data_IF_112109871115
#
_entry.id   IF_112109871115
#
_cell.length_a   1.000
_cell.length_b   1.000
_cell.length_c   1.000
_cell.angle_alpha   90.00
_cell.angle_beta   90.00
_cell.angle_gamma   90.00
#
_symmetry.space_group_name_H-M   'P 1'
#
loop_
_entity.id
_entity.type
_entity.pdbx_description
1 polymer ?
#
# COMPACT_ATOMS: atom_id res chain seq x y z
N UNK A 1 -54.21 36.35 -4.02
CA UNK A 1 -52.88 35.69 -5.08
C UNK A 1 -51.60 36.23 -4.96
N UNK A 2 -50.68 35.41 -4.20
CA UNK A 2 -49.35 35.55 -3.95
C UNK A 2 -48.57 36.20 -5.49
N UNK A 3 -48.12 37.27 -5.87
CA UNK A 3 -46.98 37.37 -6.42
C UNK A 3 -45.75 36.88 -6.54
N UNK A 4 -45.01 36.30 -8.01
CA UNK A 4 -44.23 35.26 -7.93
C UNK A 4 -43.06 36.38 -7.04
N UNK A 5 -43.20 37.28 -7.19
CA UNK A 5 -42.01 38.03 -6.00
C UNK A 5 -42.10 38.05 -4.70
N UNK A 6 -43.30 37.80 -3.87
CA UNK A 6 -43.80 37.48 -3.19
C UNK A 6 -43.19 35.97 -2.11
N UNK A 7 -43.06 35.12 -3.22
CA UNK A 7 -42.68 33.95 -3.34
C UNK A 7 -41.53 33.64 -3.03
N UNK A 8 -40.67 34.35 -4.50
CA UNK A 8 -39.50 34.39 -4.24
C UNK A 8 -38.90 35.06 -2.95
N UNK A 9 -39.24 36.12 -2.85
CA UNK A 9 -39.14 36.87 -1.17
C UNK A 9 -39.10 36.00 0.03
N UNK A 10 -39.92 35.49 0.26
CA UNK A 10 -40.21 34.13 1.18
C UNK A 10 -39.39 32.79 1.36
N UNK A 11 -39.21 32.63 0.00
CA UNK A 11 -38.66 31.41 0.21
C UNK A 11 -36.60 32.08 0.19
N UNK A 12 -36.23 33.24 -0.07
CA UNK A 12 -35.03 33.57 0.57
C UNK A 12 -34.91 33.69 2.18
N UNK A 13 -36.58 34.22 2.28
CA UNK A 13 -36.01 34.25 3.93
C UNK A 13 -36.26 33.19 4.59
N UNK A 14 -36.87 31.89 4.08
CA UNK A 14 -36.68 30.11 4.33
C UNK A 14 -35.21 30.18 4.26
N UNK A 15 -34.78 30.36 3.01
CA UNK A 15 -33.21 29.38 3.72
C UNK A 15 -32.31 30.29 3.97
N UNK A 16 -32.30 31.99 4.43
CA UNK A 16 -31.56 32.36 5.33
C UNK A 16 -31.69 31.95 6.71
N UNK A 17 -32.77 31.48 7.19
CA UNK A 17 -33.33 31.17 8.47
C UNK A 17 -32.62 29.70 8.30
N UNK A 18 -32.89 28.85 7.28
CA UNK A 18 -31.95 27.61 7.23
C UNK A 18 -30.99 27.69 7.46
N UNK A 19 -29.84 28.32 7.18
CA UNK A 19 -28.41 28.85 7.05
C UNK A 19 -28.22 29.58 8.53
N UNK A 20 -29.11 30.37 9.07
CA UNK A 20 -28.60 31.28 10.16
C UNK A 20 -29.05 29.71 11.41
N UNK A 21 -29.83 29.23 11.33
CA UNK A 21 -29.68 27.98 11.93
C UNK A 21 -29.00 26.83 12.02
N UNK A 22 -28.10 25.75 11.31
CA UNK A 22 -27.27 25.41 10.84
C UNK A 22 -26.05 25.88 10.92
N UNK A 23 -25.55 27.26 10.99
CA UNK A 23 -24.56 27.99 11.79
C UNK A 23 -24.45 27.91 13.06
N UNK A 24 -25.99 28.02 14.00
CA UNK A 24 -26.03 28.13 15.14
C UNK A 24 -25.61 27.06 15.93
N UNK A 25 -25.95 25.45 15.36
CA UNK A 25 -25.71 24.48 15.49
C UNK A 25 -24.48 24.25 15.36
N UNK A 26 -23.57 24.34 14.11
CA UNK A 26 -22.47 24.09 14.27
C UNK A 26 -21.49 25.32 15.11
N UNK A 27 -22.10 26.63 15.80
CA UNK A 27 -21.08 27.16 16.58
C UNK A 27 -21.51 26.49 18.17
N UNK A 28 -23.03 25.78 18.53
CA UNK A 28 -23.22 24.92 19.52
C UNK A 28 -22.13 23.63 19.66
N UNK A 29 -22.24 22.95 18.55
CA UNK A 29 -21.02 22.04 18.38
C UNK A 29 -19.69 22.23 19.09
N UNK A 30 -19.13 23.25 18.10
CA UNK A 30 -17.87 23.88 17.97
C UNK A 30 -17.92 24.25 19.85
N UNK A 31 -18.67 24.99 20.23
CA UNK A 31 -18.40 25.00 21.96
C UNK A 31 -18.12 24.32 23.13
N UNK A 32 -19.34 23.24 22.29
CA UNK A 32 -19.37 21.23 23.27
C UNK A 32 -18.12 20.91 23.00
N UNK A 33 -17.28 21.29 22.01
CA UNK A 33 -16.09 20.28 21.61
C UNK A 33 -14.90 21.10 22.47
N UNK A 34 -14.67 22.46 22.46
CA UNK A 34 -13.84 23.46 23.19
C UNK A 34 -13.96 23.31 24.69
N UNK A 35 -15.26 23.06 25.33
CA UNK A 35 -15.58 22.79 26.95
C UNK A 35 -15.08 21.01 27.19
N UNK A 36 -15.30 20.37 25.97
CA UNK A 36 -14.84 18.87 26.27
C UNK A 36 -13.29 18.99 26.33
N UNK A 37 -12.81 19.35 25.58
CA UNK A 37 -11.07 19.39 25.38
C UNK A 37 -10.47 20.22 26.67
N UNK A 38 -11.07 21.28 26.96
CA UNK A 38 -10.52 21.96 28.22
C UNK A 38 -10.62 21.24 29.34
N UNK A 39 -12.11 20.36 29.65
CA UNK A 39 -11.84 19.14 30.56
C UNK A 39 -11.08 18.50 30.46
N UNK A 40 -11.00 17.72 29.30
CA UNK A 40 -10.09 16.57 29.01
C UNK A 40 -8.61 16.77 29.38
N UNK A 41 -8.68 18.12 29.31
CA UNK A 41 -6.80 18.90 29.57
C UNK A 41 -6.78 18.47 30.96
N UNK A 42 -7.69 19.31 31.89
CA UNK A 42 -7.95 19.22 33.18
C UNK A 42 -7.82 17.94 33.81
N UNK A 43 -8.45 16.64 33.31
CA UNK A 43 -8.29 15.94 33.96
C UNK A 43 -7.14 14.71 33.49
N UNK A 44 -6.30 15.02 32.16
CA UNK A 44 -5.19 14.94 32.26
C UNK A 44 -3.97 14.91 32.85
N UNK A 45 -4.01 16.44 33.56
CA UNK A 45 -3.55 17.15 34.58
C UNK A 45 -3.22 16.36 36.28
N UNK A 46 -4.66 16.29 36.39
CA UNK A 46 -5.79 15.73 37.25
C UNK A 46 -4.65 14.38 37.85
N UNK A 47 -4.49 13.38 36.67
CA UNK A 47 -3.94 11.86 36.62
C UNK A 47 -2.26 11.89 36.18
N UNK A 48 -2.16 13.32 36.07
CA UNK A 48 -0.48 13.07 35.83
C UNK A 48 0.66 12.07 36.71
N UNK A 49 0.33 12.22 37.94
CA UNK A 49 0.98 11.76 39.22
C UNK A 49 1.04 10.39 38.84
N UNK A 50 -0.39 9.73 38.26
CA UNK A 50 -0.20 8.42 37.94
C UNK A 50 0.31 8.03 36.37
N UNK A 51 0.04 8.53 35.64
CA UNK A 51 0.59 8.93 34.66
C UNK A 51 2.66 8.07 34.57
N UNK A 52 2.67 9.85 35.58
CA UNK A 52 4.33 9.09 36.27
C UNK A 52 5.25 8.27 36.63
N UNK A 53 3.54 7.69 37.58
CA UNK A 53 3.78 6.23 38.33
C UNK A 53 4.09 5.10 36.86
N UNK A 54 3.31 5.35 36.26
CA UNK A 54 3.08 4.09 34.85
C UNK A 54 4.36 3.96 34.05
N UNK A 55 5.24 5.13 33.92
CA UNK A 55 6.48 5.30 33.09
C UNK A 55 7.56 5.57 34.08
N UNK A 56 7.61 5.24 35.18
CA UNK A 56 8.75 4.99 35.94
C UNK A 56 8.66 3.71 36.08
N UNK A 57 7.27 2.78 36.20
CA UNK A 57 7.35 1.06 36.58
C UNK A 57 7.10 0.13 35.27
N UNK A 58 7.41 0.87 33.95
CA UNK A 58 6.62 0.44 32.96
C UNK A 58 8.08 -0.99 32.74
N UNK A 59 9.32 -0.82 33.19
CA UNK A 59 10.30 -1.85 32.71
C UNK A 59 10.17 -3.04 33.67
N UNK A 60 9.96 -2.28 35.10
CA UNK A 60 9.59 -3.08 35.93
C UNK A 60 8.64 -4.97 36.14
N UNK A 61 9.42 -5.70 36.27
CA UNK A 61 7.67 -7.08 35.93
C UNK A 61 7.22 -6.97 36.86
N UNK A 62 6.78 -6.25 37.72
CA UNK A 62 5.32 -5.92 38.84
C UNK A 62 4.20 -5.39 37.54
N UNK A 63 3.52 -6.37 37.90
CA UNK A 63 1.85 -5.12 36.78
C UNK A 63 1.68 -4.21 37.73
N UNK A 64 1.51 -3.81 37.21
CA UNK A 64 0.90 -2.52 37.21
C UNK A 64 -0.15 -1.98 37.89
N UNK A 65 -0.58 -1.36 39.04
CA UNK A 65 -2.03 -1.32 40.12
C UNK A 65 -2.97 -0.18 39.14
N UNK A 66 -4.10 -0.54 39.70
CA UNK A 66 -5.23 0.60 38.49
C UNK A 66 -5.23 1.80 39.57
N UNK A 67 -5.62 3.03 38.63
CA UNK A 67 -5.69 4.14 39.74
C UNK A 67 -6.64 3.97 41.36
N UNK A 68 -6.70 4.56 42.34
CA UNK A 68 -6.78 4.27 43.66
C UNK A 68 -8.64 5.14 43.68
N UNK A 69 -9.65 4.64 44.03
CA UNK A 69 -10.83 5.13 44.16
C UNK A 69 -11.72 5.25 43.06
N UNK A 70 -12.93 5.71 42.47
CA UNK A 70 -14.06 5.68 41.61
C UNK A 70 -13.52 6.72 40.72
N UNK A 71 -13.50 6.30 39.60
CA UNK A 71 -13.82 7.00 38.44
C UNK A 71 -14.82 7.49 37.44
N UNK A 72 -14.64 8.71 37.32
CA UNK A 72 -16.13 9.08 36.80
C UNK A 72 -15.96 8.65 34.99
N UNK A 73 -17.17 8.46 34.13
CA UNK A 73 -17.11 7.93 32.89
C UNK A 73 -16.07 8.60 32.14
N UNK A 74 -15.92 10.19 32.10
CA UNK A 74 -15.04 10.87 31.78
C UNK A 74 -13.60 10.85 31.85
N UNK A 75 -13.30 10.54 33.40
CA UNK A 75 -11.78 10.30 33.77
C UNK A 75 -11.11 8.74 33.23
N UNK A 76 -12.42 7.92 33.30
CA UNK A 76 -12.29 6.44 32.72
C UNK A 76 -11.85 6.44 31.28
N UNK A 77 -12.30 7.21 30.55
CA UNK A 77 -12.03 7.06 28.94
C UNK A 77 -10.52 8.61 28.57
N UNK A 78 -10.37 9.24 29.47
CA UNK A 78 -9.14 9.74 29.43
C UNK A 78 -8.11 9.30 29.62
N UNK A 79 -7.80 8.25 30.39
CA UNK A 79 -6.71 7.05 31.06
C UNK A 79 -6.47 6.55 29.91
N UNK A 80 -7.92 5.55 30.01
CA UNK A 80 -8.06 4.70 28.37
C UNK A 80 -7.44 5.33 27.46
N UNK A 81 -7.83 7.00 26.54
CA UNK A 81 -7.02 6.94 25.68
C UNK A 81 -5.53 7.27 25.39
N UNK A 82 -5.08 7.60 26.79
CA UNK A 82 -4.12 7.56 27.08
C UNK A 82 -3.23 6.15 26.98
N UNK A 83 -3.53 5.33 27.77
CA UNK A 83 -2.94 3.50 28.05
C UNK A 83 -2.64 3.33 26.41
N UNK A 84 -3.98 3.59 25.12
CA UNK A 84 -4.08 3.25 24.11
C UNK A 84 -2.90 3.85 23.24
N UNK A 85 -2.50 5.11 23.48
CA UNK A 85 -1.57 6.07 23.22
C UNK A 85 0.22 5.37 23.35
N UNK A 86 0.18 4.52 24.57
CA UNK A 86 1.18 4.26 25.15
C UNK A 86 1.46 2.86 24.74
N UNK A 87 -0.33 2.10 24.37
CA UNK A 87 0.21 0.73 23.57
C UNK A 87 0.44 0.71 22.12
N UNK A 88 0.42 1.96 21.39
CA UNK A 88 1.03 1.87 20.30
C UNK A 88 2.36 2.23 20.07
N UNK A 89 2.54 2.90 21.20
CA UNK A 89 4.32 3.22 21.47
C UNK A 89 5.16 2.30 21.56
N UNK A 90 4.76 1.15 22.58
CA UNK A 90 5.64 0.41 23.03
C UNK A 90 5.61 -0.85 22.20
N UNK A 91 6.65 -2.09 22.61
CA UNK A 91 6.58 -3.55 22.20
C UNK A 91 6.88 -4.21 23.11
N UNK A 92 5.98 -5.53 23.06
CA UNK A 92 6.78 -6.53 23.68
C UNK A 92 6.20 -6.80 25.08
N UNK A 93 7.18 -6.93 26.24
CA UNK A 93 6.24 -6.70 27.50
C UNK A 93 5.99 -5.83 28.27
N UNK A 94 6.88 -4.71 27.36
CA UNK A 94 5.84 -3.01 28.21
C UNK A 94 4.78 -3.13 27.49
N UNK A 95 3.85 -3.21 26.34
CA UNK A 95 3.08 -3.25 25.57
C UNK A 95 2.03 -4.48 26.44
N UNK A 96 2.22 -5.14 26.17
CA UNK A 96 1.73 -6.50 27.49
C UNK A 96 1.55 -6.30 28.31
N UNK A 97 2.41 -5.58 29.38
CA UNK A 97 2.02 -4.80 31.16
C UNK A 97 0.27 -3.96 30.56
N UNK A 98 0.85 -2.77 29.84
CA UNK A 98 -0.24 -1.66 29.51
C UNK A 98 -1.49 -2.10 29.43
N UNK A 99 -1.77 -3.20 27.86
CA UNK A 99 -2.75 -4.46 27.93
C UNK A 99 -2.91 -5.08 29.32
N UNK A 100 -2.72 -5.59 29.89
CA UNK A 100 -2.93 -6.34 31.37
C UNK A 100 -3.88 -5.33 32.31
N UNK A 101 -3.21 -3.90 32.30
CA UNK A 101 -3.41 -3.20 32.83
C UNK A 101 -5.15 -2.29 32.71
N UNK A 102 -5.36 -2.50 31.25
CA UNK A 102 -6.37 -2.18 30.84
C UNK A 102 -7.85 -3.05 31.11
N UNK A 103 -7.53 -4.32 31.10
CA UNK A 103 -8.01 -5.47 31.41
C UNK A 103 -8.05 -5.57 32.65
N UNK A 104 -7.74 -5.26 33.39
CA UNK A 104 -7.85 -4.98 35.20
C UNK A 104 -8.81 -3.34 35.56
N UNK A 105 -8.87 -2.77 34.85
CA UNK A 105 -9.06 -1.60 34.64
C UNK A 105 -10.94 -1.90 33.83
N UNK A 106 -11.28 -3.14 33.81
CA UNK A 106 -12.59 -3.58 33.05
C UNK A 106 -12.80 -2.65 31.66
N UNK A 107 -11.71 -2.01 31.09
CA UNK A 107 -12.11 -1.52 29.98
C UNK A 107 -12.29 -2.17 28.49
N UNK A 108 -11.96 -3.35 28.81
CA UNK A 108 -12.18 -4.12 27.68
C UNK A 108 -13.73 -4.95 27.92
N UNK A 109 -13.82 -4.89 28.85
CA UNK A 109 -15.63 -5.35 28.74
C UNK A 109 -16.19 -4.37 28.84
N UNK A 110 -16.22 -2.79 29.31
CA UNK A 110 -16.91 -1.74 29.07
C UNK A 110 -17.16 -1.55 27.26
N UNK A 111 -16.12 -1.81 26.60
CA UNK A 111 -16.24 -1.73 25.48
C UNK A 111 -16.79 -2.64 24.48
N UNK A 112 -16.62 -4.06 25.08
CA UNK A 112 -17.14 -5.34 24.39
C UNK A 112 -18.67 -4.92 24.76
N UNK A 113 -19.61 -4.21 25.61
CA UNK A 113 -20.91 -3.99 25.76
C UNK A 113 -21.23 -3.44 24.57
N UNK A 114 -19.86 -1.97 24.21
CA UNK A 114 -21.09 -1.43 23.22
C UNK A 114 -20.75 -1.93 22.05
N UNK A 115 -20.32 -3.12 21.48
CA UNK A 115 -20.39 -3.56 20.16
C UNK A 115 -21.74 -3.98 20.15
N UNK A 116 -22.60 -4.16 20.93
CA UNK A 116 -23.97 -4.63 20.69
C UNK A 116 -24.85 -3.03 21.13
N UNK A 117 -24.33 -2.13 20.61
CA UNK A 117 -25.37 -1.27 20.59
C UNK A 117 -25.93 -0.78 19.08
N UNK A 118 -26.87 -0.32 19.26
CA UNK A 118 -27.81 -0.26 17.94
C UNK A 118 -27.46 0.55 17.65
N UNK A 119 -26.51 1.99 17.83
CA UNK A 119 -26.04 3.00 17.05
C UNK A 119 -24.75 2.51 16.65
N UNK A 120 -24.65 2.76 15.66
CA UNK A 120 -23.36 2.65 14.38
C UNK A 120 -22.02 3.38 15.10
N UNK A 121 -22.33 4.91 15.14
CA UNK A 121 -21.02 5.19 15.81
C UNK A 121 -20.52 4.92 17.43
N UNK A 122 -21.35 4.52 17.86
CA UNK A 122 -21.12 3.47 19.43
C UNK A 122 -20.42 2.08 18.77
N UNK A 123 -20.40 1.18 18.02
CA UNK A 123 -20.25 0.23 17.14
C UNK A 123 -18.67 0.47 16.90
N UNK A 124 -18.28 1.69 16.27
CA UNK A 124 -17.13 2.26 15.80
C UNK A 124 -16.21 2.45 16.09
N UNK A 125 -16.63 3.17 17.70
CA UNK A 125 -15.99 3.79 18.32
C UNK A 125 -15.23 2.37 19.34
N UNK A 126 -15.83 1.61 19.88
CA UNK A 126 -15.64 0.43 20.79
C UNK A 126 -14.72 -0.35 20.14
N UNK A 127 -15.12 -1.36 18.39
CA UNK A 127 -14.34 -1.53 17.98
C UNK A 127 -12.81 -0.55 17.79
N UNK A 128 -12.75 0.52 17.69
CA UNK A 128 -11.37 1.20 17.74
C UNK A 128 -10.44 1.12 18.92
N UNK A 129 -11.36 1.46 19.83
CA UNK A 129 -10.69 1.33 21.13
C UNK A 129 -10.37 0.02 21.62
N UNK A 130 -11.18 -1.25 21.32
CA UNK A 130 -10.68 -2.90 21.75
C UNK A 130 -9.61 -3.00 20.81
N UNK A 131 -9.31 -2.74 19.25
CA UNK A 131 -8.24 -2.39 18.98
C UNK A 131 -7.08 -2.24 19.40
N UNK A 132 -6.78 -0.45 19.93
CA UNK A 132 -6.10 -0.25 20.62
C UNK A 132 -5.76 -0.59 21.57
N UNK A 133 -6.32 -1.02 22.42
CA UNK A 133 -6.32 -2.14 23.85
C UNK A 133 -5.01 -3.31 23.98
N UNK A 134 -5.27 -3.74 22.31
CA UNK A 134 -4.69 -5.35 22.07
C UNK A 134 -4.79 -6.40 22.58
N UNK A 135 -6.43 -6.56 23.29
CA UNK A 135 -6.63 -7.79 24.08
C UNK A 135 -6.75 -8.86 23.77
N UNK A 136 -6.43 -10.00 23.71
CA UNK A 136 -6.79 -11.02 23.07
C UNK A 136 -8.41 -11.27 23.30
N UNK A 137 -8.73 -10.91 24.64
CA UNK A 137 -10.55 -11.20 24.78
C UNK A 137 -11.80 -10.30 24.10
N UNK A 138 -10.83 -9.58 23.00
CA UNK A 138 -11.71 -8.84 22.08
C UNK A 138 -12.04 -9.45 20.97
N UNK A 139 -11.41 -10.28 20.59
CA UNK A 139 -10.82 -10.99 19.54
C UNK A 139 -12.28 -11.83 18.86
N UNK A 140 -13.20 -12.42 19.98
CA UNK A 140 -13.99 -13.32 19.21
C UNK A 140 -15.37 -12.14 19.22
N UNK A 141 -15.59 -11.17 20.12
CA UNK A 141 -16.84 -10.38 19.96
C UNK A 141 -16.75 -9.63 18.67
N UNK A 142 -14.96 -9.35 17.86
CA UNK A 142 -14.94 -8.30 17.19
C UNK A 142 -15.49 -9.04 15.90
N UNK A 143 -14.98 -10.82 15.53
CA UNK A 143 -15.15 -11.78 14.38
C UNK A 143 -16.69 -11.70 14.32
N UNK A 144 -17.61 -11.64 15.52
CA UNK A 144 -18.83 -12.13 15.79
C UNK A 144 -19.53 -11.33 14.85
N UNK A 145 -18.75 -9.67 15.44
CA UNK A 145 -19.61 -8.52 14.93
C UNK A 145 -19.30 -8.62 13.23
N UNK A 146 -18.11 -8.68 12.90
CA UNK A 146 -17.54 -8.96 11.38
C UNK A 146 -18.76 -10.16 10.51
N UNK A 147 -18.98 -11.05 11.07
CA UNK A 147 -20.02 -12.38 10.51
C UNK A 147 -21.21 -11.32 10.14
N UNK A 148 -21.48 -10.19 10.94
CA UNK A 148 -23.04 -9.46 10.64
C UNK A 148 -22.64 -8.25 9.82
N UNK A 149 -21.44 -7.76 9.01
CA UNK A 149 -21.40 -6.73 8.42
C UNK A 149 -21.51 -7.44 7.30
N UNK A 150 -22.18 -6.45 6.20
CA UNK A 150 -21.56 -6.88 4.94
C UNK A 150 -20.80 -6.38 4.09
N UNK A 151 -20.75 -4.96 4.21
CA UNK A 151 -19.48 -3.89 3.49
C UNK A 151 -19.86 -2.70 4.25
N UNK A 152 -18.76 -1.90 4.57
CA UNK A 152 -18.72 -0.78 5.13
C UNK A 152 -17.22 -0.04 5.96
N UNK A 153 -16.99 1.12 6.22
CA UNK A 153 -16.22 1.48 7.29
C UNK A 153 -16.09 0.79 8.47
N UNK A 154 -17.30 0.27 9.06
CA UNK A 154 -17.27 -0.40 10.18
C UNK A 154 -16.64 -1.67 10.11
N UNK A 155 -16.49 -2.33 9.11
CA UNK A 155 -15.79 -3.64 8.44
C UNK A 155 -14.40 -3.77 9.01
N UNK A 156 -13.68 -2.74 8.32
CA UNK A 156 -12.46 -2.39 7.58
C UNK A 156 -11.94 -2.31 9.34
N UNK A 157 -12.86 -1.28 10.28
CA UNK A 157 -12.62 -1.15 11.72
C UNK A 157 -12.41 -2.00 12.66
N UNK A 158 -13.57 -3.14 12.33
CA UNK A 158 -12.96 -4.46 12.36
C UNK A 158 -11.68 -5.31 12.71
N UNK A 159 -11.41 -5.06 11.33
CA UNK A 159 -10.70 -6.02 10.54
C UNK A 159 -9.37 -5.34 11.60
N UNK A 160 -8.94 -4.15 11.65
CA UNK A 160 -8.34 -3.96 12.40
C UNK A 160 -7.53 -4.02 13.63
N UNK A 161 -8.94 -3.82 14.11
CA UNK A 161 -9.11 -4.52 15.59
C UNK A 161 -8.69 -5.93 15.85
N UNK A 162 -9.46 -6.93 15.09
CA UNK A 162 -8.98 -8.31 15.17
C UNK A 162 -7.45 -8.46 15.09
N UNK A 163 -7.11 -7.69 13.72
CA UNK A 163 -5.18 -7.72 13.22
C UNK A 163 -4.10 -7.30 14.56
N UNK A 164 -4.80 -6.36 15.07
CA UNK A 164 -4.12 -6.03 16.29
C UNK A 164 -4.07 -6.56 17.55
N UNK A 165 -5.93 -7.78 17.90
CA UNK A 165 -6.19 -7.95 18.93
C UNK A 165 -5.36 -9.75 18.83
N UNK A 166 -5.18 -10.48 17.36
CA UNK A 166 -4.87 -11.82 17.65
C UNK A 166 -3.80 -12.44 18.37
N UNK A 167 -4.02 -13.35 18.53
CA UNK A 167 -2.92 -13.94 19.50
C UNK A 167 -2.87 -15.41 18.25
N UNK A 168 -3.41 -15.66 17.73
CA UNK A 168 -3.04 -17.05 16.84
C UNK A 168 -3.77 -16.56 14.90
N UNK A 169 -2.97 -17.20 14.10
CA UNK A 169 -2.71 -17.35 12.29
C UNK A 169 -4.48 -17.00 12.51
N UNK A 170 -5.20 -18.65 12.92
CA UNK A 170 -6.61 -18.81 12.65
C UNK A 170 -7.73 -17.57 13.11
N UNK A 171 -7.30 -16.78 13.65
CA UNK A 171 -8.56 -15.99 14.00
C UNK A 171 -7.94 -14.64 12.79
N UNK A 172 -6.91 -14.32 12.39
CA UNK A 172 -6.66 -13.64 11.24
C UNK A 172 -7.17 -14.35 10.01
N UNK A 173 -7.08 -15.70 10.01
CA UNK A 173 -7.57 -16.30 8.53
C UNK A 173 -9.35 -16.19 8.25
N UNK A 174 -9.59 -16.34 9.85
CA UNK A 174 -11.07 -16.24 9.78
C UNK A 174 -11.61 -14.03 9.55
N UNK A 175 -10.52 -13.91 9.94
CA UNK A 175 -11.00 -12.11 9.69
C UNK A 175 -10.94 -12.02 8.28
N UNK A 176 -9.78 -12.53 7.61
CA UNK A 176 -9.10 -11.90 5.96
C UNK A 176 -10.66 -12.77 5.28
N UNK A 177 -11.55 -14.09 5.36
CA UNK A 177 -12.20 -14.43 4.79
C UNK A 177 -13.46 -13.65 5.28
N UNK A 178 -13.53 -13.23 6.09
CA UNK A 178 -15.00 -12.52 6.37
C UNK A 178 -14.90 -11.11 5.29
N UNK A 179 -13.45 -10.15 5.82
CA UNK A 179 -13.08 -9.19 5.23
C UNK A 179 -13.19 -9.21 3.40
N UNK A 180 -12.76 -10.43 2.54
CA UNK A 180 -13.13 -10.33 1.34
C UNK A 180 -14.12 -10.83 0.80
N UNK A 181 -14.81 -11.41 1.09
CA UNK A 181 -16.40 -11.96 1.25
C UNK A 181 -17.07 -11.36 0.50
N UNK A 182 -17.31 -10.13 0.75
CA UNK A 182 -18.47 -9.76 -0.03
C UNK A 182 -18.11 -8.75 -1.31
N UNK A 183 -16.97 -7.98 -1.45
CA UNK A 183 -16.65 -7.07 -2.26
C UNK A 183 -15.30 -6.98 -3.13
N UNK A 184 -15.11 -7.62 -4.13
CA UNK A 184 -14.33 -7.30 -5.25
C UNK A 184 -13.21 -6.48 -4.87
N UNK A 185 -12.13 -6.73 -4.98
CA UNK A 185 -11.35 -5.79 -4.45
C UNK A 185 -10.61 -5.23 -2.93
N UNK A 186 -11.82 -5.67 -2.23
CA UNK A 186 -10.85 -5.64 -0.70
C UNK A 186 -9.80 -6.85 -0.16
N UNK A 187 -9.23 -7.71 -0.95
CA UNK A 187 -8.04 -7.71 -0.99
C UNK A 187 -6.41 -7.05 -0.87
N UNK A 188 -6.68 -5.97 -1.41
CA UNK A 188 -5.64 -4.93 -1.13
C UNK A 188 -5.70 -4.29 -0.09
N UNK A 189 -7.25 -3.61 0.57
CA UNK A 189 -7.23 -3.41 1.93
C UNK A 189 -6.96 -4.69 3.12
N UNK A 190 -7.31 -5.93 3.24
CA UNK A 190 -6.25 -7.19 3.18
C UNK A 190 -5.13 -7.29 3.78
N UNK A 191 -4.50 -7.00 2.77
CA UNK A 191 -3.09 -6.95 2.48
C UNK A 191 -2.67 -5.93 3.85
N UNK A 192 -2.96 -4.70 3.76
CA UNK A 192 -2.76 -3.71 4.31
C UNK A 192 -2.98 -3.66 6.33
N UNK A 193 -4.45 -4.66 5.98
CA UNK A 193 -4.97 -4.62 7.49
C UNK A 193 -3.54 -5.83 8.53
N UNK A 194 -3.10 -6.56 7.77
CA UNK A 194 -2.26 -7.52 8.00
C UNK A 194 -1.10 -6.89 8.55
N UNK A 195 -0.71 -5.88 7.82
CA UNK A 195 0.51 -5.03 9.13
C UNK A 195 0.57 -4.31 10.37
N UNK A 196 -0.79 -4.70 10.54
CA UNK A 196 -1.73 -4.31 12.49
C UNK A 196 -1.32 -5.58 13.26
N UNK A 197 -0.88 -6.38 12.96
CA UNK A 197 -0.62 -7.48 13.72
C UNK A 197 0.89 -7.64 14.22
N UNK A 198 0.83 -7.86 15.30
CA UNK A 198 2.66 -8.74 15.78
C UNK A 198 3.16 -9.75 15.60
N UNK A 199 2.44 -11.10 15.26
CA UNK A 199 2.26 -12.02 14.29
C UNK A 199 3.29 -12.27 12.92
N UNK A 200 3.77 -13.20 13.39
CA UNK A 200 4.70 -13.95 12.02
C UNK A 200 3.79 -14.35 10.84
N UNK A 201 2.90 -13.05 10.10
CA UNK A 201 1.72 -14.31 9.39
C UNK A 201 2.31 -15.09 8.28
N UNK A 202 4.06 -15.12 8.00
CA UNK A 202 3.94 -15.95 6.23
C UNK A 202 3.32 -17.17 6.34
N UNK A 203 3.94 -17.74 7.61
CA UNK A 203 3.05 -19.25 7.14
C UNK A 203 1.22 -19.17 7.52
N UNK A 204 0.82 -18.36 7.57
CA UNK A 204 -0.99 -17.75 7.16
C UNK A 204 -0.88 -17.45 5.58
N UNK A 205 -0.35 -16.51 5.04
CA UNK A 205 0.14 -16.23 3.96
C UNK A 205 0.81 -17.71 2.63
N UNK A 206 1.56 -18.52 2.95
CA UNK A 206 1.63 -19.41 2.42
C UNK A 206 0.32 -20.38 2.16
N UNK A 207 -0.66 -20.57 3.60
CA UNK A 207 -1.45 -21.02 3.23
C UNK A 207 -2.14 -19.98 2.21
N UNK A 208 -3.04 -19.46 2.37
CA UNK A 208 -3.56 -18.25 1.72
C UNK A 208 -3.11 -18.63 0.70
N UNK A 209 -2.09 -18.46 -0.39
CA UNK A 209 -1.63 -18.78 -2.01
C UNK A 209 -2.05 -20.27 -2.17
N UNK A 210 -2.55 -21.51 -1.06
CA UNK A 210 -2.98 -22.68 -1.81
C UNK A 210 -4.56 -22.67 -2.05
N UNK A 211 -4.98 -21.72 -0.90
CA UNK A 211 -7.05 -21.51 -0.71
C UNK A 211 -7.28 -21.49 -2.56
N UNK A 212 -8.69 -21.86 -2.12
CA UNK A 212 -9.80 -22.19 -3.27
C UNK A 212 -10.09 -20.57 -3.76
N UNK A 213 -10.27 -19.63 -2.45
CA UNK A 213 -10.67 -18.28 -2.95
C UNK A 213 -9.59 -16.99 -3.38
N UNK A 214 -9.70 -16.97 -4.78
CA UNK A 214 -9.30 -16.05 -5.45
C UNK A 214 -8.64 -14.79 -4.54
N UNK A 215 -9.86 -13.88 -3.82
CA UNK A 215 -9.43 -13.00 -2.92
C UNK A 215 -7.90 -13.34 -1.72
N UNK A 216 -8.16 -14.23 -1.15
CA UNK A 216 -7.43 -14.68 -0.39
C UNK A 216 -5.89 -14.73 -1.15
N UNK A 217 -5.92 -15.85 -2.29
CA UNK A 217 -4.56 -16.03 -2.90
C UNK A 217 -4.00 -14.46 -3.18
N UNK A 218 -4.53 -13.42 -3.92
CA UNK A 218 -4.10 -12.54 -4.34
C UNK A 218 -4.07 -11.48 -2.63
N UNK A 219 -4.82 -11.32 -1.76
CA UNK A 219 -4.07 -10.65 0.02
C UNK A 219 -3.06 -11.11 -0.37
N UNK A 220 -2.81 -12.38 0.03
CA UNK A 220 -1.11 -13.45 0.02
C UNK A 220 0.12 -12.51 -0.61
N UNK A 221 -0.31 -12.80 -2.40
CA UNK A 221 0.23 -12.00 -3.29
C UNK A 221 0.92 -10.71 -2.83
N UNK A 222 0.11 -9.76 -2.40
CA UNK A 222 0.01 -8.43 -2.05
C UNK A 222 0.94 -8.20 -0.88
N UNK A 223 0.32 -9.17 0.25
CA UNK A 223 0.89 -8.76 1.91
C UNK A 223 2.68 -9.78 1.30
N UNK A 224 2.97 -10.49 0.57
CA UNK A 224 4.39 -10.91 0.41
C UNK A 224 5.50 -9.90 -0.69
N UNK A 225 4.68 -8.74 -1.04
CA UNK A 225 5.19 -7.96 -2.20
C UNK A 225 6.41 -7.56 -1.54
N UNK A 226 8.00 -7.81 -2.08
CA UNK A 226 8.83 -7.69 -1.51
C UNK A 226 9.46 -8.54 -0.64
N UNK A 227 8.51 -9.49 -0.16
CA UNK A 227 9.53 -10.75 -0.05
C UNK A 227 9.97 -11.62 -1.15
N UNK A 228 11.35 -11.64 -1.21
CA UNK A 228 11.47 -12.53 -1.98
C UNK A 228 12.48 -13.82 -1.42
N UNK A 229 12.34 -15.19 -1.93
CA UNK A 229 12.59 -16.83 -1.20
C UNK A 229 12.56 -17.73 -1.74
N UNK A 230 13.53 -18.41 -1.87
CA UNK A 230 13.49 -19.86 -2.29
C UNK A 230 11.88 -20.30 -1.94
N UNK A 231 11.91 -20.62 -0.96
CA UNK A 231 10.29 -20.86 -0.43
C UNK A 231 9.16 -20.70 -1.06
N UNK A 232 9.24 -19.09 -1.68
CA UNK A 232 7.78 -19.11 -2.27
C UNK A 232 7.89 -19.19 -3.79
N UNK A 233 9.37 -19.32 -4.37
CA UNK A 233 9.18 -19.64 -5.67
C UNK A 233 8.47 -20.75 -6.08
N UNK A 234 8.11 -22.14 -5.76
CA UNK A 234 7.28 -23.23 -6.31
C UNK A 234 6.01 -22.78 -6.42
N UNK A 235 5.30 -21.93 -5.16
CA UNK A 235 4.01 -21.02 -5.39
C UNK A 235 3.50 -20.57 -5.97
N UNK A 236 4.42 -19.69 -6.44
CA UNK A 236 4.71 -17.96 -7.68
C UNK A 236 4.52 -19.12 -8.50
N UNK A 237 5.27 -19.95 -8.85
CA UNK A 237 5.56 -20.60 -10.36
C UNK A 237 4.19 -20.76 -10.70
N UNK A 238 3.74 -21.95 -9.51
CA UNK A 238 2.16 -22.40 -9.93
C UNK A 238 0.89 -21.50 -10.29
N UNK A 239 1.32 -20.63 -9.28
CA UNK A 239 0.04 -19.15 -9.44
C UNK A 239 0.78 -18.64 -10.87
N UNK A 240 1.59 -18.55 -11.54
CA UNK A 240 2.28 -17.44 -12.67
C UNK A 240 1.09 -18.25 -13.86
N UNK A 241 1.04 -19.66 -13.84
CA UNK A 241 -0.04 -20.14 -14.60
C UNK A 241 -1.29 -20.36 -14.46
N UNK A 242 -2.11 -19.44 -13.31
CA UNK A 242 -3.68 -19.10 -12.97
C UNK A 242 -3.92 -18.57 -14.16
N UNK A 243 -6.04 -19.18 -14.61
CA UNK A 243 -6.63 -18.71 -15.05
C UNK A 243 -6.69 -17.02 -14.97
N UNK A 244 -6.77 -16.48 -13.39
CA UNK A 244 -7.22 -15.21 -13.08
C UNK A 244 -6.48 -14.34 -13.28
N UNK A 245 -6.04 -13.40 -14.17
CA UNK A 245 -5.35 -12.56 -14.96
C UNK A 245 -4.39 -11.84 -13.71
N UNK A 246 -5.31 -11.78 -12.65
CA UNK A 246 -4.42 -10.55 -11.72
C UNK A 246 -3.62 -11.38 -10.56
N UNK A 247 -3.91 -13.01 -10.49
CA UNK A 247 -3.09 -13.72 -9.56
C UNK A 247 -2.22 -13.90 -10.31
N UNK A 248 -2.19 -14.27 -12.14
CA UNK A 248 -1.11 -14.45 -13.02
C UNK A 248 0.07 -13.45 -13.19
N UNK A 249 -0.32 -12.49 -13.18
CA UNK A 249 0.39 -10.83 -12.99
C UNK A 249 0.73 -10.47 -12.11
N UNK A 250 0.67 -10.90 -10.70
CA UNK A 250 0.95 -10.68 -9.01
C UNK A 250 2.26 -11.80 -9.07
N UNK A 251 1.91 -12.93 -9.33
CA UNK A 251 3.39 -14.49 -9.21
C UNK A 251 4.19 -13.98 -10.25
N UNK A 252 3.54 -13.39 -11.25
CA UNK A 252 4.90 -13.33 -12.55
C UNK A 252 5.77 -11.85 -12.01
N UNK A 253 5.14 -11.05 -11.71
CA UNK A 253 5.45 -9.63 -11.24
C UNK A 253 6.92 -9.85 -9.78
N UNK A 254 6.29 -11.13 -9.23
CA UNK A 254 6.81 -11.58 -7.96
C UNK A 254 8.34 -12.27 -8.24
N UNK A 255 8.01 -12.78 -9.69
CA UNK A 255 8.81 -14.31 -9.61
C UNK A 255 10.30 -13.24 -10.79
N UNK A 256 9.48 -12.72 -11.14
CA UNK A 256 10.54 -11.22 -12.26
C UNK A 256 11.40 -10.66 -11.44
N UNK A 257 10.70 -9.90 -10.52
CA UNK A 257 11.72 -8.98 -9.55
C UNK A 257 12.69 -9.31 -8.51
N UNK A 258 11.94 -11.28 -8.14
CA UNK A 258 13.26 -11.99 -7.17
C UNK A 258 14.83 -12.35 -7.88
N UNK A 259 14.92 -11.78 -9.55
CA UNK A 259 16.00 -11.87 -9.80
C UNK A 259 16.67 -13.32 -10.37
N UNK A 260 18.00 -13.71 -10.74
CA UNK A 260 18.35 -14.48 -10.75
C UNK A 260 17.82 -16.24 -10.44
N UNK A 261 16.54 -16.24 -9.94
CA UNK A 261 16.21 -17.70 -8.83
C UNK A 261 15.50 -18.32 -10.06
N UNK A 262 15.27 -17.91 -11.57
CA UNK A 262 14.82 -18.73 -12.51
C UNK A 262 15.21 -18.82 -13.78
N UNK A 263 15.62 -19.84 -14.32
CA UNK A 263 15.98 -19.88 -15.69
C UNK A 263 15.30 -18.71 -16.87
N UNK A 264 16.11 -17.86 -17.61
CA UNK A 264 16.36 -16.67 -18.27
C UNK A 264 15.21 -17.26 -19.52
N UNK A 265 15.38 -18.90 -19.95
CA UNK A 265 14.22 -19.16 -20.94
C UNK A 265 12.35 -19.18 -20.50
N UNK A 266 12.39 -19.71 -19.07
CA UNK A 266 11.09 -19.31 -18.65
C UNK A 266 10.64 -17.73 -17.88
N UNK A 267 11.70 -16.67 -17.87
CA UNK A 267 11.52 -15.52 -17.76
C UNK A 267 11.24 -14.78 -18.91
N UNK A 268 11.67 -15.75 -20.14
CA UNK A 268 11.48 -14.96 -21.15
C UNK A 268 10.07 -15.77 -22.44
N UNK A 269 9.82 -16.65 -21.62
CA UNK A 269 8.61 -17.53 -21.84
C UNK A 269 6.85 -16.61 -21.60
N UNK A 270 7.20 -16.18 -20.65
CA UNK A 270 6.07 -14.33 -20.28
C UNK A 270 6.17 -13.29 -20.68
N UNK A 271 7.06 -13.01 -21.90
CA UNK A 271 6.44 -12.00 -22.94
C UNK A 271 5.90 -12.61 -24.04
N UNK A 272 5.30 -13.60 -23.95
CA UNK A 272 3.67 -13.97 -24.79
C UNK A 272 2.93 -14.28 -23.99
N UNK A 273 2.82 -14.05 -22.90
CA UNK A 273 1.86 -13.70 -22.04
C UNK A 273 0.47 -12.81 -22.40
N UNK A 274 -1.16 -13.80 -22.85
CA UNK A 274 -1.78 -12.39 -23.53
C UNK A 274 -1.99 -10.88 -23.05
N UNK A 275 -1.70 -10.67 -21.57
CA UNK A 275 -1.61 -9.64 -20.84
C UNK A 275 -0.34 -8.69 -20.67
N UNK A 276 -0.74 -7.92 -21.84
CA UNK A 276 0.18 -6.60 -21.74
C UNK A 276 1.16 -6.37 -20.57
N UNK A 277 0.58 -6.28 -19.09
CA UNK A 277 1.24 -5.53 -18.22
C UNK A 277 2.01 -6.70 -17.71
N UNK A 278 1.54 -8.02 -17.81
CA UNK A 278 2.99 -8.90 -17.68
C UNK A 278 3.96 -8.80 -18.60
N UNK A 279 3.90 -9.09 -19.92
CA UNK A 279 4.33 -8.71 -20.87
C UNK A 279 5.79 -7.42 -20.56
N UNK A 280 5.29 -6.86 -20.82
CA UNK A 280 5.91 -5.09 -20.14
C UNK A 280 7.01 -5.24 -18.80
N UNK A 281 6.04 -5.89 -17.63
CA UNK A 281 6.75 -6.43 -16.25
C UNK A 281 8.31 -7.31 -16.38
N UNK A 282 8.22 -8.11 -17.36
CA UNK A 282 8.96 -9.24 -17.92
C UNK A 282 9.93 -8.55 -18.71
N UNK A 283 9.49 -7.50 -19.87
CA UNK A 283 10.62 -6.58 -20.54
C UNK A 283 11.58 -6.05 -19.48
N UNK A 284 10.89 -5.37 -18.54
CA UNK A 284 11.61 -4.51 -18.11
C UNK A 284 12.74 -5.33 -16.96
N UNK A 285 12.35 -6.22 -16.66
CA UNK A 285 13.32 -6.96 -15.61
C UNK A 285 14.52 -8.19 -16.30
N UNK A 286 14.05 -8.41 -17.48
CA UNK A 286 15.50 -8.78 -18.02
C UNK A 286 16.68 -7.84 -18.58
N UNK A 287 16.17 -6.08 -18.49
CA UNK A 287 17.23 -5.16 -18.55
C UNK A 287 17.82 -5.46 -17.32
N UNK A 288 16.67 -5.14 -15.99
CA UNK A 288 17.73 -4.97 -14.79
C UNK A 288 18.29 -6.19 -14.54
N UNK A 289 18.61 -7.65 -14.32
CA UNK A 289 18.76 -8.28 -14.44
C UNK A 289 20.12 -8.78 -15.42
N UNK A 290 19.98 -7.70 -16.72
CA UNK A 290 21.41 -7.80 -17.39
C UNK A 290 21.23 -9.82 -18.38
N UNK A 291 20.20 -10.10 -18.55
CA UNK A 291 20.13 -11.12 -19.23
C UNK A 291 19.91 -11.02 -20.64
N UNK A 292 21.50 -11.32 -21.16
CA UNK A 292 22.44 -11.00 -22.50
C UNK A 292 21.24 -12.12 -23.57
N UNK A 293 21.21 -13.20 -23.12
CA UNK A 293 20.57 -13.96 -24.05
C UNK A 293 19.12 -13.85 -24.74
N UNK A 294 18.38 -12.66 -23.55
CA UNK A 294 16.84 -12.41 -24.21
C UNK A 294 17.07 -11.41 -25.49
N UNK A 295 18.18 -10.93 -25.68
CA UNK A 295 18.18 -9.66 -26.79
C UNK A 295 17.34 -9.92 -27.66
N UNK A 296 17.14 -11.37 -28.13
CA UNK A 296 16.43 -11.48 -29.42
C UNK A 296 14.73 -11.58 -29.07
N UNK A 297 14.69 -11.98 -28.34
CA UNK A 297 13.05 -11.94 -27.09
C UNK A 297 13.02 -10.11 -27.51
N UNK A 298 13.51 -9.35 -26.70
CA UNK A 298 12.66 -8.27 -25.90
C UNK A 298 12.87 -7.59 -27.88
N UNK A 299 14.25 -7.86 -28.96
CA UNK A 299 13.72 -7.40 -30.16
C UNK A 299 12.82 -7.67 -30.64
N UNK A 300 12.33 -8.82 -30.67
CA UNK A 300 11.02 -9.21 -30.90
C UNK A 300 9.37 -8.48 -30.31
N UNK A 301 9.55 -8.36 -28.73
CA UNK A 301 8.92 -7.53 -28.46
C UNK A 301 8.63 -5.81 -28.35
N UNK A 302 10.05 -5.37 -29.41
CA UNK A 302 9.88 -4.15 -30.02
C UNK A 302 8.26 -3.49 -30.61
N UNK A 303 7.71 -5.21 -31.20
CA UNK A 303 6.72 -5.18 -32.59
C UNK A 303 5.46 -5.62 -31.49
N UNK A 304 5.53 -5.58 -30.58
CA UNK A 304 4.33 -5.88 -29.61
C UNK A 304 3.20 -4.30 -29.50
N UNK A 305 1.73 -5.12 -29.71
CA UNK A 305 0.43 -4.20 -29.76
C UNK A 305 0.57 -2.91 -28.48
N UNK A 306 1.41 -3.71 -27.33
CA UNK A 306 1.35 -2.70 -25.97
C UNK A 306 2.17 -2.09 -26.26
N UNK A 307 2.33 -0.83 -25.91
CA UNK A 307 3.22 0.48 -26.13
C UNK A 307 4.22 0.31 -24.83
N UNK A 308 3.37 -0.06 -23.37
CA UNK A 308 4.45 -0.09 -22.79
C UNK A 308 5.03 -1.22 -22.49
N UNK A 309 5.10 -2.69 -23.30
CA UNK A 309 5.90 -3.52 -23.81
C UNK A 309 7.10 -3.06 -24.56
N UNK A 310 6.75 -2.56 -25.96
CA UNK A 310 7.70 -1.45 -26.49
C UNK A 310 8.74 -0.98 -26.06
N UNK A 311 8.16 0.25 -24.92
CA UNK A 311 9.06 1.35 -24.38
C UNK A 311 10.40 0.29 -23.24
N UNK A 312 9.24 -0.49 -22.17
CA UNK A 312 10.50 -1.37 -21.71
C UNK A 312 11.40 -2.50 -22.28
N UNK A 313 11.22 -2.82 -23.21
CA UNK A 313 11.88 -3.74 -24.37
C UNK A 313 13.43 -3.16 -24.80
N UNK A 314 12.65 -1.82 -25.59
CA UNK A 314 13.73 -0.95 -25.98
C UNK A 314 14.71 -0.14 -24.70
N UNK A 315 14.17 0.63 -23.38
CA UNK A 315 14.71 0.55 -22.48
C UNK A 315 15.90 -0.75 -21.92
N UNK A 316 15.78 -2.17 -21.88
CA UNK A 316 16.48 -3.04 -21.26
C UNK A 316 17.33 -3.31 -22.50
N UNK A 317 16.85 -3.31 -23.23
CA UNK A 317 18.18 -3.24 -24.94
C UNK A 317 18.94 -2.24 -24.67
N UNK A 318 18.60 -1.16 -23.99
CA UNK A 318 19.84 0.14 -24.14
C UNK A 318 20.85 -0.45 -22.45
N UNK A 319 19.72 -0.78 -21.79
CA UNK A 319 20.53 -1.37 -20.86
C UNK A 319 21.45 -2.48 -20.91
N UNK A 320 21.71 -3.58 -21.62
CA UNK A 320 22.26 -4.50 -22.17
C UNK A 320 23.96 -4.27 -22.89
N UNK A 321 24.29 -3.05 -23.00
CA UNK A 321 26.09 -2.70 -23.10
C UNK A 321 25.77 -2.60 -24.46
N UNK A 322 26.83 -3.11 -25.37
CA UNK A 322 27.25 -2.95 -26.83
C UNK A 322 25.65 -3.91 -27.94
N UNK A 323 25.84 -4.92 -27.12
CA UNK A 323 25.30 -5.49 -27.52
C UNK A 323 23.81 -5.19 -27.98
N UNK A 324 22.91 -5.13 -27.04
CA UNK A 324 21.88 -4.18 -27.03
C UNK A 324 21.41 -3.23 -27.62
N UNK A 325 22.45 -2.51 -27.44
CA UNK A 325 22.66 -0.82 -28.30
C UNK A 325 22.38 -1.21 -29.84
N UNK A 326 23.15 -2.11 -30.32
CA UNK A 326 23.51 -2.78 -31.68
C UNK A 326 22.54 -3.35 -32.11
N UNK A 327 21.55 -3.76 -31.58
CA UNK A 327 20.20 -4.41 -31.65
C UNK A 327 19.33 -3.14 -31.66
N UNK A 328 19.26 -2.37 -30.89
CA UNK A 328 18.57 -1.09 -30.88
C UNK A 328 18.60 -0.13 -32.66
N UNK A 329 20.05 -0.19 -32.83
CA UNK A 329 20.47 0.68 -34.05
C UNK A 329 20.00 0.01 -35.15
N UNK A 330 19.83 -1.78 -35.26
CA UNK A 330 19.45 -2.22 -36.25
C UNK A 330 17.46 -2.55 -36.34
N UNK A 331 16.75 -2.18 -35.18
CA UNK A 331 15.63 -2.17 -34.77
C UNK A 331 14.97 -0.63 -35.68
N UNK A 332 15.80 0.27 -35.57
CA UNK A 332 15.68 1.62 -36.07
C UNK A 332 15.48 2.01 -37.41
N UNK A 333 16.54 1.05 -38.26
CA UNK A 333 16.87 0.87 -39.66
C UNK A 333 15.97 0.01 -40.24
N UNK A 334 15.16 -0.91 -39.67
CA UNK A 334 14.11 -1.26 -40.16
C UNK A 334 13.05 -0.66 -40.54
N UNK A 335 12.43 -0.70 -41.97
CA UNK A 335 11.09 -0.05 -42.22
C UNK A 335 10.04 -0.90 -42.45
N UNK A 336 9.87 -2.64 -41.58
CA UNK A 336 8.66 -2.82 -41.73
C UNK A 336 7.69 -2.58 -40.88
N UNK A 337 8.39 -2.10 -39.67
CA UNK A 337 7.25 -1.56 -38.29
C UNK A 337 7.84 -0.16 -37.82
N UNK A 338 6.91 1.15 -38.61
CA UNK A 338 7.02 2.49 -38.10
C UNK A 338 7.37 2.48 -36.29
N UNK A 339 6.12 1.73 -35.35
CA UNK A 339 6.49 1.99 -34.76
C UNK A 339 7.34 1.23 -33.55
N UNK A 340 8.47 0.39 -34.07
CA UNK A 340 9.25 -0.37 -33.46
C UNK A 340 10.46 0.62 -33.84
N UNK A 341 10.46 1.45 -35.30
CA UNK A 341 11.67 1.55 -35.39
C UNK A 341 11.70 3.88 -34.86
N UNK A 342 10.90 4.08 -34.65
CA UNK A 342 10.16 5.13 -33.80
C UNK A 342 10.78 4.88 -32.18
N UNK A 343 10.06 4.27 -31.97
CA UNK A 343 10.80 3.49 -30.20
C UNK A 343 12.22 3.10 -29.96
N UNK A 344 12.37 2.58 -31.58
CA UNK A 344 14.10 2.19 -31.02
C UNK A 344 15.13 3.66 -31.31
N UNK A 345 14.27 4.50 -32.12
CA UNK A 345 15.25 5.93 -32.35
C UNK A 345 14.99 6.56 -31.00
N UNK A 346 14.07 7.09 -30.14
CA UNK A 346 13.95 7.87 -29.56
C UNK A 346 14.35 7.32 -28.48
N UNK A 347 14.65 5.64 -28.10
CA UNK A 347 15.50 5.30 -26.99
C UNK A 347 17.09 5.45 -27.44
N UNK A 348 17.35 5.34 -28.48
CA UNK A 348 18.55 5.65 -28.89
C UNK A 348 19.24 6.98 -28.36
N UNK A 349 18.27 8.09 -29.01
CA UNK A 349 18.47 9.19 -28.26
C UNK A 349 18.86 9.85 -27.08
N UNK A 350 18.19 8.87 -26.44
CA UNK A 350 18.06 9.35 -24.66
C UNK A 350 19.85 8.38 -24.26
N UNK A 351 19.62 7.56 -24.83
CA UNK A 351 21.29 6.95 -24.02
C UNK A 351 22.25 7.57 -24.71
N UNK A 352 22.10 7.99 -25.72
CA UNK A 352 23.27 9.33 -26.67
C UNK A 352 23.02 10.36 -25.44
N UNK A 353 21.96 11.63 -25.21
CA UNK A 353 22.33 12.24 -24.51
C UNK A 353 22.54 11.99 -23.02
N UNK A 354 22.25 10.90 -22.53
CA UNK A 354 22.70 10.69 -21.22
C UNK A 354 24.25 10.11 -21.29
N UNK A 355 24.17 9.38 -21.95
CA UNK A 355 26.40 9.33 -22.61
C UNK A 355 27.00 10.77 -22.47
N UNK A 356 26.61 11.45 -23.14
CA UNK A 356 26.98 13.10 -23.30
C UNK A 356 26.80 13.58 -22.15
N UNK A 357 26.12 13.60 -21.31
CA UNK A 357 25.46 14.39 -20.39
C UNK A 357 26.44 13.94 -19.02
N UNK A 358 26.46 12.62 -19.12
CA UNK A 358 27.36 12.15 -17.88
C UNK A 358 28.93 12.63 -18.45
N UNK A 359 29.19 12.14 -19.49
CA UNK A 359 30.87 12.52 -19.81
C UNK A 359 31.03 14.17 -19.58
N UNK A 360 30.47 15.02 -20.05
CA UNK A 360 30.38 16.22 -19.44
C UNK A 360 31.03 16.83 -18.02
N UNK A 361 29.93 15.98 -17.12
CA UNK A 361 30.30 15.68 -15.38
C UNK A 361 31.64 15.31 -15.22
N UNK A 362 32.38 14.07 -16.05
CA UNK A 362 33.25 13.19 -15.88
C UNK A 362 34.39 13.82 -16.27
N UNK A 363 34.97 15.25 -16.12
CA UNK A 363 36.08 16.22 -16.90
C UNK A 363 37.56 15.07 -16.54
N UNK A 364 37.56 13.56 -16.40
CA UNK A 364 38.60 13.05 -16.38
C UNK A 364 38.78 11.42 -16.97
N UNK A 365 37.58 11.06 -17.28
CA UNK A 365 37.88 9.82 -17.61
C UNK A 365 38.43 9.12 -19.20
N UNK A 366 39.13 9.32 -19.62
CA UNK A 366 39.27 8.65 -21.29
C UNK A 366 39.17 7.07 -21.20
N UNK A 367 37.79 7.08 -21.48
CA UNK A 367 37.33 5.85 -21.94
C UNK A 367 36.02 5.50 -22.64
N UNK A 368 35.69 5.95 -23.57
CA UNK A 368 35.16 6.01 -25.04
C UNK A 368 34.02 5.93 -25.01
N UNK A 369 33.38 7.11 -25.60
CA UNK A 369 31.83 7.37 -26.31
C UNK A 369 31.54 5.57 -27.56
N UNK A 370 31.63 4.52 -26.45
CA UNK A 370 31.03 3.47 -27.24
C UNK A 370 29.53 3.57 -28.05
N UNK A 371 29.02 4.01 -27.07
CA UNK A 371 27.46 3.96 -27.90
C UNK A 371 27.49 4.80 -28.99
N UNK A 372 28.10 6.22 -28.78
CA UNK A 372 28.22 7.24 -30.12
C UNK A 372 29.13 6.43 -31.30
N UNK A 373 30.23 6.15 -31.25
CA UNK A 373 30.69 5.54 -31.84
C UNK A 373 30.09 4.09 -32.59
N UNK A 374 28.99 3.16 -31.95
CA UNK A 374 28.39 2.18 -32.54
C UNK A 374 27.41 2.96 -33.37
N UNK A 375 26.42 4.24 -33.09
CA UNK A 375 25.59 4.88 -33.53
C UNK A 375 26.24 5.30 -35.22
N UNK A 376 27.33 5.93 -34.99
CA UNK A 376 28.48 6.65 -36.22
C UNK A 376 28.63 5.47 -37.12
N UNK A 377 28.66 3.65 -36.89
CA UNK A 377 28.81 2.73 -37.69
C UNK A 377 27.39 2.97 -38.34
N UNK A 378 26.34 2.31 -37.89
CA UNK A 378 25.08 2.62 -38.59
C UNK A 378 24.98 3.73 -38.76
N UNK A 379 24.63 4.90 -38.56
CA UNK A 379 24.03 5.68 -38.98
C UNK A 379 24.81 7.14 -40.31
N UNK A 380 26.32 6.62 -39.98
CA UNK A 380 27.02 7.59 -40.47
C UNK A 380 27.05 8.74 -39.90
N UNK A 381 28.68 9.50 -39.76
CA UNK A 381 29.29 11.01 -39.37
C UNK A 381 28.01 12.10 -39.51
N UNK A 382 26.82 12.24 -40.61
CA UNK A 382 26.43 12.90 -40.82
C UNK A 382 25.32 13.58 -39.95
N UNK A 383 24.70 12.41 -38.89
CA UNK A 383 23.93 12.62 -37.92
C UNK A 383 24.27 13.33 -36.57
N UNK A 384 24.61 14.44 -36.69
CA UNK A 384 24.93 15.34 -35.09
C UNK A 384 23.95 15.35 -34.52
N UNK A 385 23.77 14.47 -32.63
CA UNK A 385 22.62 14.92 -32.04
C UNK A 385 22.01 15.99 -32.12
N UNK A 386 20.86 16.01 -32.76
CA UNK A 386 19.89 17.38 -32.65
C UNK A 386 20.39 18.13 -31.57
N UNK A 387 20.64 19.18 -32.31
CA UNK A 387 21.47 20.63 -31.33
C UNK A 387 19.94 21.40 -30.38
N UNK A 388 20.17 20.39 -29.01
CA UNK A 388 19.33 21.21 -28.11
C UNK A 388 19.46 23.06 -27.77
N UNK A 389 18.68 23.74 -29.00
CA UNK A 389 18.48 24.76 -28.52
C UNK A 389 16.85 25.03 -28.35
N UNK A 390 16.05 24.22 -27.52
CA UNK A 390 14.89 24.50 -27.59
C UNK A 390 14.09 23.88 -26.81
N UNK A 391 14.54 23.10 -25.56
CA UNK A 391 13.87 23.17 -24.41
C UNK A 391 14.29 23.28 -23.09
N UNK A 392 14.38 24.74 -23.05
CA UNK A 392 14.59 25.45 -22.00
C UNK A 392 13.32 26.12 -21.59
N UNK A 393 12.11 25.79 -21.15
CA UNK A 393 11.14 26.66 -20.45
C UNK A 393 11.23 26.62 -19.67
N UNK A 394 11.56 28.01 -19.01
CA UNK A 394 11.02 28.46 -17.96
C UNK A 394 10.54 28.03 -16.30
N UNK A 395 11.29 27.51 -15.96
CA UNK A 395 10.32 26.87 -14.49
C UNK A 395 11.04 27.70 -13.50
N UNK A 396 10.60 29.20 -13.61
CA UNK A 396 11.09 30.29 -12.50
C UNK A 396 9.24 30.76 -11.85
N UNK A 397 8.99 30.37 -11.19
CA UNK A 397 7.94 31.07 -10.27
C UNK A 397 7.54 30.07 -9.32
#
# INVERSE_FOLDING_TARGET
MFSNLDLAVAFIYVCLGLIGFGVLILLMMKARSIILERKRAALLEKHQPYFVYLQRHIVDPDPFQPPKGPLSPLETRVIQDKLMEWIEKFRGAQRQKLTALCEDMDLVQLDRKQLSSMFYAKQMKAAYRLGGMRSAQAVEPLIELMKQEKDGPLLHVLARSVAKCAEHLDQLYVMLQQLTRHRKGNYLNAAEVLEETSLDVTPLLLQCMEDRDHNLVKTALLALRGQTGVTLTPALLRLADSDDKEIRSLAVKMLVRAGNILPEETICSWLTDPEGEIRAAVAESLGQFGYEGSIPALKQALTDSDWWVRYHSAKSLAMMGDAGFRTLCEAALERDDPFKSDMAKDRIHEELLREHFFANRRKQISGAHTKQSLYEQYFGQASSVPNIRGIGGDYSA
#
